data_IF_562225763458
#
_entry.id   IF_562225763458
#
_cell.length_a   1.000
_cell.length_b   1.000
_cell.length_c   1.000
_cell.angle_alpha   90.00
_cell.angle_beta   90.00
_cell.angle_gamma   90.00
#
_symmetry.space_group_name_H-M   'P 1'
#
loop_
_entity.id
_entity.type
_entity.pdbx_description
1 polymer ?
#
# COMPACT_ATOMS: atom_id res chain seq x y z
N UNK A 1 8.92 -11.43 -1.78
CA UNK A 1 8.58 -11.74 -3.26
C UNK A 1 8.60 -10.43 -4.33
N UNK A 2 8.75 -8.95 -4.17
CA UNK A 2 8.60 -8.07 -4.43
C UNK A 2 9.96 -7.87 -5.58
N UNK A 3 11.05 -8.91 -5.37
CA UNK A 3 12.62 -9.45 -6.09
C UNK A 3 12.35 -10.35 -6.68
N UNK A 4 11.67 -10.73 -6.58
CA UNK A 4 11.42 -12.14 -7.77
C UNK A 4 11.64 -11.77 -9.46
N UNK A 5 13.11 -12.34 -9.84
CA UNK A 5 13.12 -12.44 -11.44
C UNK A 5 11.77 -12.08 -12.14
N UNK A 6 10.96 -12.70 -12.12
CA UNK A 6 9.81 -13.11 -12.93
C UNK A 6 8.54 -11.59 -12.72
N UNK A 7 8.94 -11.15 -13.63
CA UNK A 7 7.74 -9.97 -13.78
C UNK A 7 6.47 -10.43 -13.55
N UNK A 8 5.97 -11.47 -14.21
CA UNK A 8 4.42 -12.02 -14.05
C UNK A 8 4.37 -12.16 -12.45
N UNK A 9 5.50 -13.18 -11.49
CA UNK A 9 5.32 -13.42 -10.51
C UNK A 9 4.92 -11.85 -9.59
N UNK A 10 5.85 -10.94 -9.74
CA UNK A 10 5.73 -9.79 -9.48
C UNK A 10 4.82 -8.94 -9.43
N UNK A 11 3.91 -8.99 -10.47
CA UNK A 11 2.54 -8.79 -10.94
C UNK A 11 1.59 -9.20 -10.29
N UNK A 12 1.46 -10.50 -10.32
CA UNK A 12 0.65 -11.35 -9.71
C UNK A 12 0.80 -11.17 -7.89
N UNK A 13 1.73 -11.05 -7.33
CA UNK A 13 2.11 -11.00 -6.22
C UNK A 13 1.42 -9.56 -5.96
N UNK A 14 1.85 -8.58 -6.29
CA UNK A 14 1.37 -6.97 -5.88
C UNK A 14 -0.04 -6.75 -5.97
N UNK A 15 -1.09 -7.23 -6.83
CA UNK A 15 -2.38 -7.89 -6.85
C UNK A 15 -2.57 -8.53 -6.07
N UNK A 16 -1.75 -9.52 -5.31
CA UNK A 16 -2.41 -10.34 -4.09
C UNK A 16 -2.75 -9.77 -3.02
N UNK A 17 -1.30 -8.38 -2.87
CA UNK A 17 -1.10 -8.00 -1.88
C UNK A 17 -2.54 -6.90 -1.93
N UNK A 18 -3.06 -6.02 -3.08
CA UNK A 18 -4.14 -5.08 -3.13
C UNK A 18 -5.24 -5.70 -2.39
N UNK A 19 -5.82 -7.23 -3.10
CA UNK A 19 -6.51 -7.60 -2.39
C UNK A 19 -6.57 -8.27 -0.88
N UNK A 20 -5.77 -8.43 -0.40
CA UNK A 20 -5.53 -8.25 1.17
C UNK A 20 -5.78 -7.16 2.00
N UNK A 21 -5.08 -5.94 0.98
CA UNK A 21 -5.98 -4.38 1.63
C UNK A 21 -7.31 -4.80 1.41
N UNK A 22 -7.70 -5.09 0.58
CA UNK A 22 -9.08 -5.03 0.36
C UNK A 22 -10.06 -5.74 1.32
N UNK A 23 -9.51 -7.35 0.95
CA UNK A 23 -10.78 -8.21 2.09
C UNK A 23 -10.09 -8.44 3.42
N UNK A 24 -8.96 -8.01 3.59
CA UNK A 24 -8.48 -8.02 5.16
C UNK A 24 -7.74 -7.16 5.72
N UNK A 25 -8.60 -6.00 5.52
CA UNK A 25 -7.76 -4.68 5.94
C UNK A 25 -6.99 -4.32 7.46
N UNK A 26 -7.70 -5.18 8.54
CA UNK A 26 -7.31 -5.18 9.71
C UNK A 26 -5.94 -5.83 10.13
N UNK A 27 -5.71 -6.80 8.69
CA UNK A 27 -3.79 -7.64 8.87
C UNK A 27 -3.20 -7.04 7.77
N UNK A 28 -3.77 -6.05 6.99
CA UNK A 28 -2.85 -5.37 6.25
C UNK A 28 -1.93 -3.98 6.99
N UNK A 29 -2.71 -3.33 7.58
CA UNK A 29 -2.52 -2.01 8.59
C UNK A 29 -1.80 -2.65 9.65
N UNK A 30 -1.56 -4.04 9.90
CA UNK A 30 -1.05 -4.50 11.29
C UNK A 30 0.06 -3.90 11.40
N UNK A 31 0.29 -3.59 12.43
CA UNK A 31 1.81 -2.30 12.72
C UNK A 31 3.44 -3.72 12.47
N UNK A 32 2.97 -4.92 12.99
CA UNK A 32 3.83 -5.78 12.91
C UNK A 32 4.91 -6.08 11.68
N UNK A 33 3.81 -5.68 10.28
CA UNK A 33 3.88 -6.36 8.86
C UNK A 33 3.82 -4.70 7.64
N UNK A 34 2.99 -3.73 8.84
CA UNK A 34 3.09 -2.48 7.52
C UNK A 34 3.96 -1.57 7.42
N UNK A 35 5.31 -1.47 7.63
CA UNK A 35 6.00 -0.84 7.74
C UNK A 35 7.33 -1.90 6.00
N UNK A 36 6.97 -3.08 6.51
CA UNK A 36 8.15 -3.73 5.77
C UNK A 36 7.25 -3.74 4.37
N UNK A 37 5.47 -4.04 4.27
CA UNK A 37 4.56 -3.96 3.16
C UNK A 37 4.58 -2.29 2.34
N UNK A 38 4.79 -1.44 3.23
CA UNK A 38 5.16 -0.24 2.40
C UNK A 38 6.53 -0.50 1.79
N UNK A 39 7.66 -0.59 2.41
CA UNK A 39 8.62 -0.81 1.72
C UNK A 39 9.15 -1.54 0.51
N UNK A 40 8.09 -2.74 0.68
CA UNK A 40 7.83 -3.72 -0.91
C UNK A 40 7.11 -2.80 -1.54
N UNK A 41 5.94 -2.24 -1.40
CA UNK A 41 5.63 -1.72 -2.45
C UNK A 41 5.95 -0.71 -3.03
N UNK A 42 6.66 0.38 -2.06
CA UNK A 42 7.22 1.53 -2.72
C UNK A 42 8.74 0.55 -3.99
N UNK A 43 8.95 -0.25 -3.00
CA UNK A 43 10.16 -0.74 -4.23
C UNK A 43 9.39 -1.29 -5.59
N UNK A 44 8.26 -1.65 -5.84
CA UNK A 44 7.09 -1.83 -6.73
C UNK A 44 6.74 -0.50 -7.87
N UNK A 45 6.53 0.19 -7.30
CA UNK A 45 6.32 1.73 -7.74
C UNK A 45 7.36 2.07 -9.29
N UNK A 46 9.00 1.81 -9.05
CA UNK A 46 10.28 1.53 -9.60
C UNK A 46 9.91 0.71 -10.37
N UNK A 47 9.34 -0.80 -10.47
CA UNK A 47 9.25 -1.36 -11.64
C UNK A 47 8.43 -0.88 -12.93
N UNK A 48 8.14 -2.51 -13.45
CA UNK A 48 7.95 -2.07 -14.84
C UNK A 48 6.19 -1.55 -14.85
N UNK A 49 5.87 -0.97 -15.81
CA UNK A 49 4.65 -0.34 -15.58
C UNK A 49 3.14 -1.15 -15.57
N UNK A 50 3.28 -3.00 -15.57
CA UNK A 50 2.22 -3.47 -15.34
C UNK A 50 2.55 -3.39 -13.74
N UNK A 51 3.48 -4.06 -13.30
CA UNK A 51 3.51 -4.12 -11.55
C UNK A 51 3.73 -2.95 -10.67
N UNK A 52 4.31 -1.58 -11.43
CA UNK A 52 3.73 -0.75 -10.82
C UNK A 52 2.07 0.08 -10.39
N UNK A 53 1.44 -0.27 -11.84
CA UNK A 53 0.08 -0.12 -12.12
C UNK A 53 -0.66 -1.27 -10.79
N UNK A 54 -0.43 -2.52 -10.49
CA UNK A 54 -1.07 -2.83 -8.88
C UNK A 54 -0.63 -2.91 -8.18
N UNK A 55 0.49 -1.88 -7.56
CA UNK A 55 1.43 -1.60 -6.55
C UNK A 55 0.47 0.13 -6.29
N UNK A 56 0.07 0.72 -7.54
CA UNK A 56 -0.84 1.85 -6.91
C UNK A 56 -1.90 1.72 -6.55
N UNK A 57 -2.57 1.05 -7.23
CA UNK A 57 -4.36 0.79 -6.56
C UNK A 57 -4.01 -0.50 -5.34
N UNK A 58 -2.80 -1.24 -4.60
CA UNK A 58 -2.83 -1.69 -3.39
C UNK A 58 -2.85 -0.80 -2.45
N UNK A 59 -2.03 0.45 -3.07
CA UNK A 59 -1.78 1.61 -1.95
C UNK A 59 -3.16 2.08 -1.95
N UNK A 60 -4.04 2.63 -3.35
CA UNK A 60 -5.58 3.14 -2.81
C UNK A 60 -5.96 2.32 -1.71
N UNK A 61 -5.99 1.06 -1.84
CA UNK A 61 -7.36 0.33 -0.59
C UNK A 61 -6.46 -0.24 0.22
N UNK A 62 -4.98 0.42 0.21
CA UNK A 62 -4.40 0.32 1.85
C UNK A 62 -5.25 1.66 2.15
N UNK A 63 -4.88 2.87 1.68
CA UNK A 63 -5.21 3.73 2.09
C UNK A 63 -6.55 4.48 2.78
N UNK A 64 -7.42 3.60 1.84
CA UNK A 64 -8.85 3.58 2.51
C UNK A 64 -9.58 2.77 3.35
N UNK A 65 -8.67 1.65 3.49
CA UNK A 65 -8.48 0.56 4.43
C UNK A 65 -8.09 1.23 5.85
N UNK A 66 -6.72 1.81 5.78
CA UNK A 66 -6.36 2.33 6.87
C UNK A 66 -6.78 3.90 7.57
N UNK A 67 -7.58 4.35 6.59
CA UNK A 67 -8.35 5.66 7.07
C UNK A 67 -9.83 5.15 7.75
N UNK A 68 -10.82 4.37 6.55
CA UNK A 68 -12.11 3.35 7.62
C UNK A 68 -11.67 3.12 8.70
N UNK A 69 -10.51 2.54 9.47
CA UNK A 69 -10.29 1.87 10.39
C UNK A 69 -10.27 2.90 11.48
N UNK A 70 -9.01 4.37 11.04
CA UNK A 70 -9.01 4.95 11.84
C UNK A 70 -10.39 5.93 12.26
N UNK A 71 -11.45 5.90 11.41
CA UNK A 71 -12.76 6.74 11.60
C UNK A 71 -13.51 5.55 12.38
N UNK A 72 -13.46 4.04 12.22
CA UNK A 72 -13.81 3.15 13.02
C UNK A 72 -13.54 3.25 14.65
N UNK A 73 -12.16 3.61 14.86
CA UNK A 73 -11.55 3.26 15.89
C UNK A 73 -11.42 4.53 16.82
N UNK A 74 -11.82 5.91 16.64
CA UNK A 74 -11.84 7.21 16.95
C UNK A 74 -13.10 7.42 17.00
N UNK A 75 -14.33 7.12 16.53
CA UNK A 75 -15.23 7.44 15.98
C UNK A 75 -15.56 8.53 15.54
N UNK A 76 -15.01 9.35 14.33
CA UNK A 76 -14.82 10.65 13.81
C UNK A 76 -14.96 10.15 12.56
N UNK A 77 -15.50 11.11 11.66
CA UNK A 77 -15.31 11.25 10.27
C UNK A 77 -13.90 12.05 9.55
N UNK A 78 -13.36 12.40 10.51
CA UNK A 78 -11.72 13.25 10.01
C UNK A 78 -11.08 12.74 11.31
N UNK A 79 -10.40 11.68 11.43
CA UNK A 79 -9.04 11.81 12.55
C UNK A 79 -7.95 12.26 12.20
N UNK A 80 -7.53 13.01 13.04
CA UNK A 80 -5.96 13.72 12.75
C UNK A 80 -4.84 13.25 12.03
N UNK A 81 -5.16 11.52 12.34
CA UNK A 81 -3.99 10.81 12.54
C UNK A 81 -4.28 9.24 12.02
N UNK A 82 -3.64 8.49 11.25
CA UNK A 82 -3.42 7.37 10.98
C UNK A 82 -2.36 5.98 10.64
N UNK A 83 -2.94 4.91 10.47
CA UNK A 83 -1.54 4.23 10.43
C UNK A 83 -0.33 4.00 9.24
N UNK A 84 -1.02 5.23 8.38
CA UNK A 84 -0.49 5.79 7.20
C UNK A 84 0.70 6.88 7.36
N UNK A 85 0.23 8.09 8.55
CA UNK A 85 0.45 9.12 8.84
C UNK A 85 1.80 9.35 8.76
N UNK A 86 2.87 8.72 9.68
CA UNK A 86 4.27 8.52 9.60
C UNK A 86 5.33 8.12 8.52
N UNK A 87 4.72 7.85 6.96
CA UNK A 87 5.28 7.18 5.97
C UNK A 87 4.37 8.28 4.79
N UNK A 88 3.40 8.94 4.67
CA UNK A 88 2.66 9.87 4.08
C UNK A 88 3.61 10.65 3.04
N UNK A 89 4.54 11.24 3.38
CA UNK A 89 5.48 12.04 2.65
C UNK A 89 5.91 11.20 1.51
N UNK A 90 7.00 10.14 2.29
CA UNK A 90 7.44 9.20 1.36
C UNK A 90 6.41 8.64 0.14
N UNK A 91 5.67 7.86 0.50
CA UNK A 91 4.14 7.15 -0.03
C UNK A 91 4.08 8.50 -1.79
N UNK A 92 3.62 9.86 -1.26
CA UNK A 92 3.53 10.50 -2.16
C UNK A 92 4.77 11.14 -2.52
N UNK A 93 5.82 10.97 -1.91
CA UNK A 93 7.34 11.28 -3.04
C UNK A 93 7.18 9.96 -4.19
N UNK A 94 7.12 8.92 -4.19
CA UNK A 94 7.81 7.66 -4.82
C UNK A 94 6.27 7.64 -5.79
N UNK A 95 5.18 7.91 -5.20
CA UNK A 95 4.25 7.98 -6.09
C UNK A 95 4.41 9.25 -7.56
N UNK A 96 5.03 10.45 -7.08
CA UNK A 96 5.26 11.42 -7.75
C UNK A 96 5.98 11.22 -8.69
N UNK A 97 7.22 10.01 -8.20
CA UNK A 97 8.31 9.96 -9.13
C UNK A 97 7.92 8.82 -10.46
N UNK A 98 6.55 8.34 -10.29
CA UNK A 98 6.46 6.88 -11.50
C UNK A 98 5.52 7.69 -12.28
N UNK A 99 5.18 8.70 -11.85
CA UNK A 99 4.00 9.82 -12.98
C UNK A 99 5.00 10.99 -13.71
N UNK A 100 6.13 10.45 -13.98
CA UNK A 100 7.19 11.33 -14.67
C UNK A 100 7.96 10.43 -15.95
#
# INVERSE_FOLDING_TARGET
MMRDPSTIVRDSAAWTVGRVCELLPDEAINPLYLDRLLEQMMMCLAAEPRVAANSCWAFSSLAEAALENAKNKFGTDEPDSFALSGSFSKIVTELLEVTN
#
